data_IF_048895689931
#
_entry.id   IF_048895689931
#
_cell.length_a   1.000
_cell.length_b   1.000
_cell.length_c   1.000
_cell.angle_alpha   90.00
_cell.angle_beta   90.00
_cell.angle_gamma   90.00
#
_symmetry.space_group_name_H-M   'P 1'
#
loop_
_entity.id
_entity.type
_entity.pdbx_description
1 polymer ?
#
# COMPACT_ATOMS: atom_id res chain seq x y z
N UNK A 1 58.68 29.19 2.00
CA UNK A 1 57.46 29.56 1.50
C UNK A 1 56.64 28.85 1.30
N UNK A 2 55.57 28.48 2.52
CA UNK A 2 55.11 27.49 2.82
C UNK A 2 53.20 27.91 2.03
N UNK A 3 52.70 27.01 1.45
CA UNK A 3 50.87 26.79 1.20
C UNK A 3 50.52 26.43 2.46
N UNK A 4 49.06 26.59 2.91
CA UNK A 4 48.70 25.56 3.71
C UNK A 4 47.51 25.84 2.52
N UNK A 5 47.47 23.98 3.05
CA UNK A 5 46.46 23.18 2.04
C UNK A 5 45.42 23.45 3.51
N UNK A 6 43.61 23.27 2.86
CA UNK A 6 42.79 23.33 3.94
C UNK A 6 41.36 23.33 3.02
N UNK A 7 41.12 21.54 2.58
CA UNK A 7 39.81 22.05 1.96
C UNK A 7 38.51 21.99 3.25
N UNK A 8 37.68 22.81 2.40
CA UNK A 8 36.71 23.31 3.19
C UNK A 8 35.77 21.56 3.83
N UNK A 9 35.54 21.66 4.76
CA UNK A 9 34.73 20.81 5.28
C UNK A 9 33.63 20.94 5.08
N UNK A 10 32.36 20.06 4.17
CA UNK A 10 31.13 20.10 3.79
C UNK A 10 30.73 19.76 5.11
N UNK A 11 29.79 20.73 5.65
CA UNK A 11 28.64 20.27 6.85
C UNK A 11 27.69 19.51 6.31
N UNK A 12 27.89 18.28 7.26
CA UNK A 12 27.15 16.92 6.70
C UNK A 12 25.76 17.55 7.44
N UNK A 13 24.62 17.77 6.52
CA UNK A 13 23.45 18.09 6.97
C UNK A 13 22.53 16.75 7.71
N UNK A 14 21.84 17.28 9.01
CA UNK A 14 21.59 16.30 10.11
C UNK A 14 20.95 15.29 9.70
N UNK A 15 20.64 14.18 9.32
CA UNK A 15 19.46 13.12 9.33
C UNK A 15 18.61 13.07 10.87
N UNK A 16 17.81 14.21 11.58
CA UNK A 16 17.25 13.93 12.48
C UNK A 16 15.61 13.15 11.32
N UNK A 17 15.08 12.21 11.53
CA UNK A 17 14.14 11.85 12.00
C UNK A 17 13.61 12.19 12.59
N UNK A 18 12.91 13.34 12.43
CA UNK A 18 11.41 14.30 13.03
C UNK A 18 10.35 13.04 13.30
N UNK A 19 9.71 13.36 14.86
CA UNK A 19 8.19 12.43 14.82
C UNK A 19 6.73 13.03 14.68
N UNK A 20 6.92 13.73 12.99
CA UNK A 20 5.11 14.07 12.60
C UNK A 20 5.28 13.02 11.57
N UNK A 21 3.82 12.68 11.75
CA UNK A 21 2.83 11.69 11.48
C UNK A 21 2.59 11.75 9.82
N UNK A 22 3.11 13.02 9.62
CA UNK A 22 2.91 13.73 8.23
C UNK A 22 3.65 13.63 7.11
N UNK A 23 4.96 12.87 7.08
CA UNK A 23 6.06 12.70 6.28
C UNK A 23 6.11 11.20 5.26
N UNK A 24 5.12 10.62 5.27
CA UNK A 24 4.97 8.90 4.65
C UNK A 24 4.91 8.91 3.36
N UNK A 25 4.24 9.97 2.43
CA UNK A 25 4.28 9.94 1.09
C UNK A 25 5.16 10.86 0.44
N UNK A 26 6.58 10.99 0.98
CA UNK A 26 7.28 12.06 0.50
C UNK A 26 8.57 10.99 -0.23
N UNK A 27 8.33 10.62 -1.53
CA UNK A 27 9.61 9.67 -2.18
C UNK A 27 10.08 10.77 -3.27
N UNK A 28 11.55 10.76 -3.60
CA UNK A 28 11.95 11.66 -4.34
C UNK A 28 12.63 10.13 -5.70
N UNK A 29 12.22 10.74 -6.42
CA UNK A 29 12.14 9.71 -8.17
C UNK A 29 13.16 10.74 -8.72
N UNK A 30 14.24 9.98 -9.49
CA UNK A 30 15.28 10.86 -9.56
C UNK A 30 14.88 10.43 -11.33
N UNK A 31 15.79 11.81 -12.00
CA UNK A 31 15.05 12.17 -13.48
C UNK A 31 15.47 10.78 -14.19
N UNK A 32 16.68 10.25 -14.12
CA UNK A 32 17.02 9.03 -14.85
C UNK A 32 16.33 7.70 -14.36
N UNK A 33 15.43 7.76 -13.35
CA UNK A 33 14.67 6.72 -12.92
C UNK A 33 13.47 6.70 -13.72
N UNK A 34 12.96 8.13 -14.11
CA UNK A 34 11.81 7.95 -14.92
C UNK A 34 11.74 7.62 -16.57
N UNK A 35 13.33 7.55 -17.16
CA UNK A 35 13.77 7.37 -18.27
C UNK A 35 13.63 5.33 -18.63
N UNK A 36 13.14 4.48 -17.61
CA UNK A 36 13.54 3.69 -17.66
C UNK A 36 11.93 3.24 -18.29
N UNK A 37 11.00 3.61 -17.76
CA UNK A 37 9.53 3.52 -18.15
C UNK A 37 9.23 3.85 -19.76
N UNK A 38 9.56 4.73 -20.65
CA UNK A 38 9.55 4.60 -21.92
C UNK A 38 11.12 3.64 -22.53
N UNK A 39 11.70 3.36 -22.15
CA UNK A 39 13.50 2.29 -22.50
C UNK A 39 12.76 1.00 -22.22
N UNK A 40 11.87 0.44 -22.07
CA UNK A 40 11.57 -0.84 -22.10
C UNK A 40 12.59 -1.52 -20.77
N UNK A 41 13.03 -0.48 -19.51
CA UNK A 41 14.09 -0.74 -18.76
C UNK A 41 13.42 -1.29 -17.31
N UNK A 42 13.96 -2.53 -16.69
CA UNK A 42 13.21 -2.78 -15.74
C UNK A 42 13.25 -1.59 -14.74
N UNK A 43 11.81 -1.69 -14.04
CA UNK A 43 12.03 -0.67 -12.80
C UNK A 43 12.91 -0.26 -11.39
N UNK A 44 13.24 0.86 -10.99
CA UNK A 44 14.67 0.81 -9.96
C UNK A 44 13.47 0.96 -8.65
N UNK A 45 14.08 0.07 -7.61
CA UNK A 45 13.67 0.72 -6.46
C UNK A 45 12.02 1.83 -5.81
N UNK A 46 13.72 3.25 -6.59
CA UNK A 46 12.54 4.41 -6.59
C UNK A 46 11.03 4.48 -6.69
N UNK A 47 11.16 4.34 -7.80
CA UNK A 47 10.22 4.29 -8.94
C UNK A 47 8.83 2.84 -8.74
N UNK A 48 9.43 1.53 -8.47
CA UNK A 48 8.33 0.94 -7.87
C UNK A 48 7.80 1.15 -6.44
N UNK A 49 8.98 1.95 -4.94
CA UNK A 49 8.08 1.90 -4.39
C UNK A 49 6.90 3.44 -4.00
N UNK A 50 7.46 4.28 -5.15
CA UNK A 50 6.66 5.48 -5.02
C UNK A 50 5.33 5.27 -6.16
N UNK A 51 5.44 4.01 -7.21
CA UNK A 51 4.29 3.78 -7.37
C UNK A 51 3.26 2.52 -6.53
N UNK A 52 3.56 2.03 -5.92
CA UNK A 52 2.77 1.29 -4.97
C UNK A 52 2.45 2.26 -3.43
N UNK A 53 3.17 3.49 -3.42
CA UNK A 53 2.75 4.59 -2.43
C UNK A 53 1.58 5.26 -2.89
N UNK A 54 1.75 5.85 -4.29
CA UNK A 54 0.69 6.25 -5.09
C UNK A 54 -0.58 5.06 -5.12
N UNK A 55 -0.26 4.04 -5.37
CA UNK A 55 -1.76 3.26 -5.57
C UNK A 55 -2.19 3.35 -3.62
N UNK A 56 -1.34 3.20 -2.61
CA UNK A 56 -2.04 3.19 -1.60
C UNK A 56 -2.71 4.53 -1.24
N UNK A 57 -1.74 5.64 -1.50
CA UNK A 57 -2.71 7.04 -1.30
C UNK A 57 -3.31 7.40 -1.66
N UNK A 58 -3.72 6.64 -3.19
CA UNK A 58 -5.91 6.63 -3.42
C UNK A 58 -6.58 5.73 -3.22
N UNK A 59 -6.18 4.68 -2.84
CA UNK A 59 -6.80 3.74 -1.54
C UNK A 59 -7.41 4.47 -0.18
N UNK A 60 -6.23 5.09 0.16
CA UNK A 60 -6.16 5.71 1.97
C UNK A 60 -7.62 7.37 1.51
N UNK A 61 -7.71 7.49 0.59
CA UNK A 61 -7.96 8.91 0.20
C UNK A 61 -9.89 8.34 -0.29
N UNK A 62 -10.03 7.32 -0.49
CA UNK A 62 -11.35 6.34 -0.58
C UNK A 62 -11.85 5.58 -0.06
N UNK A 63 -11.27 5.25 0.94
CA UNK A 63 -11.46 4.10 2.14
C UNK A 63 -10.86 4.97 3.23
N UNK A 64 -11.85 4.18 4.62
CA UNK A 64 -11.65 4.34 5.35
C UNK A 64 -9.94 3.88 6.31
N UNK A 65 -9.97 3.20 5.62
CA UNK A 65 -8.89 1.93 6.26
C UNK A 65 -7.10 2.46 5.67
N UNK A 66 -6.50 2.11 6.46
CA UNK A 66 -4.97 2.31 6.43
C UNK A 66 -4.25 1.16 6.65
N UNK A 67 -2.90 1.91 5.25
CA UNK A 67 -2.50 0.77 4.64
C UNK A 67 -0.93 1.18 5.31
N UNK A 68 -0.09 0.37 5.84
CA UNK A 68 1.00 0.16 6.11
C UNK A 68 2.33 -0.05 4.97
N UNK A 69 3.07 0.72 4.61
CA UNK A 69 4.15 -0.61 3.28
C UNK A 69 5.36 -0.07 3.60
N UNK A 70 6.06 -1.66 3.83
CA UNK A 70 7.41 -1.87 3.81
C UNK A 70 7.98 -1.52 2.16
N UNK A 71 9.40 -0.67 2.14
CA UNK A 71 9.50 -0.27 0.75
C UNK A 71 10.61 -1.49 0.09
N UNK A 72 10.72 -1.84 -0.64
CA UNK A 72 11.65 -2.88 -1.08
C UNK A 72 13.22 -2.36 -0.53
N UNK A 73 13.91 -1.19 -0.18
CA UNK A 73 15.10 -1.13 0.40
C UNK A 73 15.20 -1.83 1.83
N UNK A 74 13.70 -1.92 3.31
CA UNK A 74 13.84 -2.24 4.07
C UNK A 74 14.08 -3.73 3.97
N UNK A 75 13.75 -5.10 2.94
CA UNK A 75 13.58 -5.95 2.92
C UNK A 75 15.11 -6.48 2.31
N UNK A 76 15.64 -5.76 1.63
CA UNK A 76 16.98 -6.06 1.17
C UNK A 76 17.90 -5.62 2.34
N UNK A 77 17.47 -4.31 2.86
CA UNK A 77 18.77 -4.06 4.25
C UNK A 77 18.62 -5.15 5.37
N UNK A 78 17.28 -6.00 5.83
CA UNK A 78 17.03 -6.71 6.41
C UNK A 78 17.73 -8.45 6.41
N UNK A 79 17.23 -8.40 4.89
CA UNK A 79 18.28 -9.71 4.44
C UNK A 79 19.51 -9.78 4.54
N UNK A 80 20.47 -8.57 4.46
CA UNK A 80 21.90 -8.00 4.38
C UNK A 80 22.57 -7.92 5.75
N UNK A 81 21.53 -7.33 6.71
CA UNK A 81 21.81 -7.71 8.14
C UNK A 81 22.67 -8.91 9.20
N UNK A 82 23.89 -8.81 9.37
CA UNK A 82 24.76 -9.33 9.76
C UNK A 82 24.33 -10.20 11.28
N UNK A 83 23.37 -9.15 12.25
CA UNK A 83 22.46 -9.32 13.25
C UNK A 83 21.77 -11.05 13.07
N UNK A 84 21.42 -11.65 13.76
CA UNK A 84 20.31 -13.09 13.74
C UNK A 84 19.33 -12.41 14.55
N UNK A 85 17.88 -12.85 14.23
CA UNK A 85 16.69 -12.88 15.07
C UNK A 85 15.79 -11.84 14.59
N UNK A 86 15.35 -11.36 16.25
CA UNK A 86 14.61 -9.94 16.27
C UNK A 86 15.72 -8.82 16.62
N UNK A 87 17.23 -9.20 16.38
CA UNK A 87 17.63 -7.63 16.24
C UNK A 87 17.65 -7.28 14.92
N UNK A 88 17.60 -8.32 13.99
CA UNK A 88 17.45 -7.20 12.29
C UNK A 88 16.33 -6.53 12.14
N UNK A 89 14.97 -6.63 12.99
CA UNK A 89 14.08 -5.72 12.74
C UNK A 89 13.58 -4.32 13.92
N UNK A 90 14.91 -3.98 14.93
CA UNK A 90 14.57 -3.27 15.98
C UNK A 90 14.21 -2.05 15.53
N UNK A 91 14.41 -2.02 14.05
CA UNK A 91 14.41 -0.50 13.51
C UNK A 91 12.84 -0.36 13.32
N UNK A 92 12.16 -1.64 13.44
CA UNK A 92 10.47 -1.13 13.49
C UNK A 92 9.83 -1.33 14.61
N UNK A 93 10.80 -1.13 15.39
CA UNK A 93 9.88 -1.07 17.26
C UNK A 93 9.21 -0.28 17.64
N UNK A 94 9.36 1.39 17.03
CA UNK A 94 8.51 1.94 17.37
C UNK A 94 7.13 2.13 16.29
N UNK A 95 7.02 1.21 14.96
CA UNK A 95 5.94 1.17 14.42
C UNK A 95 4.59 0.35 15.00
N UNK A 96 3.72 0.58 15.60
CA UNK A 96 2.73 0.49 15.54
C UNK A 96 1.72 -0.51 14.39
N UNK A 97 1.78 -1.34 13.78
CA UNK A 97 1.17 -2.08 12.95
C UNK A 97 -0.53 -2.49 13.63
N UNK A 98 -0.58 -2.25 14.57
CA UNK A 98 -2.08 -2.88 14.84
C UNK A 98 -2.63 -1.52 14.94
N UNK A 99 -2.55 -0.54 14.15
CA UNK A 99 -2.84 0.84 13.75
C UNK A 99 -3.13 0.85 11.74
N UNK A 100 -2.75 -0.31 11.58
CA UNK A 100 -3.32 -0.68 10.21
C UNK A 100 -4.23 -1.73 9.54
N UNK A 101 -4.77 -1.17 8.87
CA UNK A 101 -5.48 -2.30 8.31
C UNK A 101 -5.14 -3.43 7.28
N UNK A 102 -4.06 -3.12 6.79
CA UNK A 102 -3.24 -3.77 5.60
C UNK A 102 -2.39 -3.68 6.07
N UNK A 103 -1.19 -4.55 5.79
CA UNK A 103 0.22 -4.53 5.90
C UNK A 103 0.72 -5.02 4.23
N UNK A 104 1.60 -4.38 3.57
CA UNK A 104 2.24 -4.76 2.41
C UNK A 104 3.66 -4.31 2.67
N UNK A 105 4.54 -5.46 1.61
CA UNK A 105 6.16 -5.19 1.48
C UNK A 105 6.45 -5.55 -0.16
N UNK A 106 7.14 -4.71 -0.69
CA UNK A 106 7.73 -5.03 -1.98
C UNK A 106 8.71 -5.75 -1.51
N UNK A 107 9.35 -6.59 -2.44
CA UNK A 107 10.53 -7.05 -2.61
C UNK A 107 11.44 -7.53 -3.75
N UNK A 108 12.61 -6.84 -3.45
CA UNK A 108 13.75 -7.60 -4.84
C UNK A 108 14.31 -8.44 -4.48
N UNK A 109 13.75 -9.54 -5.44
CA UNK A 109 15.56 -10.45 -5.31
C UNK A 109 15.96 -10.32 -6.69
N UNK A 110 17.04 -9.71 -6.56
CA UNK A 110 18.06 -10.23 -7.75
C UNK A 110 17.52 -9.49 -9.12
N UNK A 111 16.83 -7.68 -9.52
CA UNK A 111 16.07 -7.35 -10.41
C UNK A 111 14.57 -8.55 -10.41
N UNK A 112 14.46 -9.27 -9.65
CA UNK A 112 13.07 -9.61 -9.65
C UNK A 112 12.10 -8.58 -8.59
N UNK A 113 10.83 -8.46 -9.21
CA UNK A 113 9.97 -7.41 -8.46
C UNK A 113 8.61 -8.73 -7.56
N UNK A 114 9.05 -8.54 -6.13
CA UNK A 114 7.85 -9.47 -5.93
C UNK A 114 6.99 -8.23 -4.84
N UNK A 115 5.76 -8.64 -4.57
CA UNK A 115 4.70 -7.92 -3.37
C UNK A 115 4.08 -9.07 -2.43
N UNK A 116 4.26 -8.97 -1.40
CA UNK A 116 3.13 -9.59 -0.33
C UNK A 116 2.38 -8.73 0.32
N UNK A 117 1.34 -9.26 0.98
CA UNK A 117 0.54 -8.16 1.86
C UNK A 117 -0.56 -8.78 2.68
N UNK A 118 -1.10 -8.53 3.79
CA UNK A 118 -1.97 -9.13 4.56
C UNK A 118 -2.81 -8.13 5.07
N UNK A 119 -4.07 -9.07 5.56
CA UNK A 119 -4.99 -7.77 6.69
C UNK A 119 -5.38 -8.56 7.86
N UNK A 120 -4.03 -9.69 8.36
CA UNK A 120 -4.57 -10.13 9.86
C UNK A 120 -2.99 -10.25 10.39
N UNK A 121 -2.42 -9.00 10.15
CA UNK A 121 -1.33 -9.08 10.97
C UNK A 121 -1.67 -9.09 12.68
N UNK A 122 -1.91 -8.27 13.20
CA UNK A 122 -2.82 -8.00 14.54
C UNK A 122 -3.43 -9.41 15.27
N UNK A 123 -3.75 -10.05 14.15
CA UNK A 123 -4.19 -11.50 14.92
C UNK A 123 -3.40 -12.36 15.45
N UNK A 124 -1.84 -12.27 15.10
CA UNK A 124 -0.87 -12.95 15.22
C UNK A 124 -0.49 -12.31 16.66
N UNK A 125 -0.76 -11.13 16.92
CA UNK A 125 -0.46 -11.08 18.27
C UNK A 125 -1.17 -11.43 19.49
N UNK A 126 -2.31 -12.19 19.38
CA UNK A 126 -2.61 -12.83 20.11
C UNK A 126 -1.99 -14.43 20.43
N UNK A 127 -2.62 -15.41 21.31
CA UNK A 127 -1.61 -16.83 21.67
C UNK A 127 -2.28 -17.75 20.12
N UNK A 128 -3.25 -17.89 20.29
CA UNK A 128 -3.76 -18.34 18.92
C UNK A 128 -4.14 -18.09 17.42
N UNK A 129 -3.62 -16.66 17.12
CA UNK A 129 -3.42 -15.55 16.00
C UNK A 129 -3.23 -17.02 14.98
N UNK A 130 -3.76 -16.43 14.13
CA UNK A 130 -2.98 -17.19 12.66
C UNK A 130 -3.21 -15.64 11.66
N UNK A 131 -2.35 -15.70 10.49
CA UNK A 131 -2.18 -14.53 9.46
C UNK A 131 -1.80 -15.40 8.27
N UNK A 132 -2.79 -15.11 7.35
CA UNK A 132 -3.13 -14.90 6.02
C UNK A 132 -2.13 -14.18 5.27
N UNK A 133 -1.07 -14.22 4.27
CA UNK A 133 -0.11 -13.73 3.97
C UNK A 133 -0.42 -14.24 2.02
N UNK A 134 -0.43 -12.97 1.71
CA UNK A 134 -0.60 -13.14 -0.06
C UNK A 134 0.58 -12.64 -0.71
N UNK A 135 1.70 -13.73 -1.32
CA UNK A 135 3.08 -13.60 -2.06
C UNK A 135 2.55 -13.71 -3.87
N UNK A 136 2.59 -12.00 -4.37
CA UNK A 136 2.21 -11.78 -5.55
C UNK A 136 3.37 -11.62 -6.63
N UNK A 137 3.61 -12.64 -7.34
CA UNK A 137 4.48 -12.95 -7.58
C UNK A 137 4.30 -13.44 -9.34
N UNK A 138 4.90 -12.17 -10.48
CA UNK A 138 3.53 -12.33 -11.51
C UNK A 138 4.81 -13.64 -12.60
N UNK A 139 5.98 -13.80 -11.79
CA UNK A 139 6.81 -15.32 -12.80
C UNK A 139 6.10 -16.25 -11.84
N UNK A 140 5.44 -16.54 -11.08
CA UNK A 140 5.47 -17.66 -10.25
C UNK A 140 6.40 -18.63 -10.00
N UNK A 141 7.80 -18.10 -9.28
CA UNK A 141 8.99 -18.57 -8.94
C UNK A 141 8.71 -19.30 -7.83
N UNK A 142 9.07 -20.81 -7.77
CA UNK A 142 8.75 -21.27 -6.43
C UNK A 142 10.28 -20.96 -6.03
N UNK A 143 10.74 -19.64 -5.10
CA UNK A 143 11.35 -19.83 -3.92
C UNK A 143 11.07 -19.83 -2.53
N UNK A 144 11.35 -20.97 -2.40
CA UNK A 144 11.25 -21.54 -0.84
C UNK A 144 11.49 -20.37 0.27
N UNK A 145 13.16 -20.02 -0.34
CA UNK A 145 13.94 -19.05 0.86
C UNK A 145 13.10 -18.31 0.78
N UNK A 146 12.02 -16.87 -0.06
CA UNK A 146 11.39 -15.66 -0.04
C UNK A 146 10.48 -16.27 1.06
N UNK A 147 9.70 -17.19 0.82
CA UNK A 147 8.58 -17.57 1.76
C UNK A 147 9.00 -17.40 3.15
N UNK A 148 9.83 -18.16 3.64
CA UNK A 148 10.99 -18.67 4.86
C UNK A 148 11.75 -17.25 5.36
N UNK A 149 12.11 -16.48 4.75
CA UNK A 149 12.85 -15.30 5.32
C UNK A 149 11.69 -14.25 5.15
N UNK A 150 10.71 -14.11 4.66
CA UNK A 150 9.24 -13.21 4.79
C UNK A 150 8.66 -13.47 6.07
N UNK A 151 8.63 -14.65 6.51
CA UNK A 151 8.06 -15.53 7.95
C UNK A 151 8.68 -14.72 8.61
N UNK A 152 10.00 -15.16 8.66
CA UNK A 152 11.10 -14.79 9.81
C UNK A 152 10.90 -13.00 9.91
N UNK A 153 10.43 -12.38 9.28
CA UNK A 153 10.57 -10.74 9.07
C UNK A 153 9.60 -10.53 9.63
N UNK A 154 8.32 -10.78 9.69
CA UNK A 154 7.62 -10.75 9.74
C UNK A 154 6.99 -11.18 11.47
N UNK A 155 7.87 -12.23 11.98
CA UNK A 155 7.87 -12.58 13.73
C UNK A 155 8.56 -11.89 13.78
N UNK A 156 9.88 -11.22 13.50
CA UNK A 156 10.80 -10.29 13.79
C UNK A 156 10.31 -9.43 14.28
N UNK A 157 9.45 -8.67 13.43
CA UNK A 157 8.77 -7.21 13.44
C UNK A 157 7.46 -7.44 14.86
N UNK A 158 7.18 -8.51 14.87
CA UNK A 158 6.11 -8.64 16.15
C UNK A 158 6.77 -8.83 17.15
N UNK A 159 7.66 -9.31 17.39
CA UNK A 159 8.82 -9.55 18.41
C UNK A 159 9.23 -8.32 19.03
N UNK A 160 9.45 -7.38 17.80
CA UNK A 160 10.40 -6.30 18.42
C UNK A 160 9.41 -4.98 18.56
N UNK A 161 8.21 -5.36 18.25
CA UNK A 161 7.35 -4.03 18.41
C UNK A 161 6.56 -4.23 20.23
N UNK A 162 6.32 -5.71 20.14
CA UNK A 162 4.92 -6.30 20.64
C UNK A 162 5.80 -7.11 21.91
N UNK A 163 6.69 -7.46 21.83
CA UNK A 163 7.37 -8.37 22.50
C UNK A 163 6.68 -9.88 22.44
N UNK A 164 6.53 -9.99 21.63
CA UNK A 164 4.95 -11.60 21.35
C UNK A 164 5.70 -12.43 20.49
N UNK A 165 5.95 -13.49 20.85
CA UNK A 165 6.52 -14.47 20.23
C UNK A 165 5.71 -15.26 19.36
N UNK A 166 6.02 -15.03 18.19
CA UNK A 166 5.08 -15.62 16.99
C UNK A 166 6.03 -17.08 16.54
N UNK A 167 5.26 -18.53 16.28
CA UNK A 167 5.91 -19.14 15.55
C UNK A 167 5.43 -19.22 14.18
N UNK A 168 6.31 -19.41 12.79
CA UNK A 168 6.39 -19.43 11.91
C UNK A 168 5.05 -20.00 10.74
N UNK A 169 4.80 -21.56 11.64
CA UNK A 169 3.82 -21.91 11.32
C UNK A 169 2.44 -21.30 11.53
N UNK A 170 2.12 -20.21 12.54
CA UNK A 170 1.32 -19.13 12.33
C UNK A 170 0.73 -18.36 11.18
N UNK A 171 1.75 -18.52 10.46
CA UNK A 171 1.97 -17.33 9.16
C UNK A 171 1.63 -18.13 7.38
N UNK A 172 0.61 -18.17 7.18
CA UNK A 172 -0.09 -19.13 6.49
C UNK A 172 0.25 -17.65 4.85
N UNK A 173 1.26 -18.68 4.12
CA UNK A 173 1.98 -17.25 3.52
C UNK A 173 1.45 -18.66 1.94
N UNK A 174 0.04 -17.71 1.15
CA UNK A 174 -0.10 -18.10 -0.20
C UNK A 174 0.13 -17.35 -1.31
N UNK A 175 0.58 -18.46 -2.20
CA UNK A 175 0.93 -17.80 -4.05
C UNK A 175 -0.08 -18.09 -4.56
N UNK A 176 -1.08 -17.21 -4.81
CA UNK A 176 -1.90 -17.20 -5.53
C UNK A 176 -1.83 -17.02 -6.94
N UNK A 177 -2.88 -17.63 -7.81
CA UNK A 177 -2.54 -17.54 -9.32
C UNK A 177 -3.22 -16.08 -9.64
N UNK A 178 -1.99 -15.34 -9.67
CA UNK A 178 -1.97 -13.63 -10.35
C UNK A 178 -1.59 -13.13 -11.90
N UNK A 179 -1.97 -12.28 -12.34
CA UNK A 179 -1.87 -11.83 -13.51
C UNK A 179 -0.11 -11.89 -14.20
N UNK A 180 0.13 -12.86 -15.17
CA UNK A 180 1.45 -13.58 -15.53
C UNK A 180 1.85 -12.43 -16.65
N UNK A 181 3.63 -12.11 -15.99
CA UNK A 181 4.17 -11.49 -17.15
C UNK A 181 4.75 -12.32 -18.07
N UNK A 182 4.72 -12.03 -19.68
CA UNK A 182 5.67 -12.59 -20.93
C UNK A 182 6.37 -12.66 -20.64
N UNK A 183 7.36 -11.88 -19.82
CA UNK A 183 9.25 -11.11 -19.91
C UNK A 183 9.66 -10.63 -18.50
N UNK A 184 10.62 -10.43 -18.37
CA UNK A 184 11.89 -10.39 -17.41
C UNK A 184 11.89 -8.86 -16.68
N UNK A 185 11.33 -8.25 -17.63
CA UNK A 185 11.52 -6.55 -17.55
C UNK A 185 10.68 -5.73 -16.59
N UNK A 186 9.22 -6.24 -16.91
CA UNK A 186 7.81 -5.66 -16.46
C UNK A 186 7.43 -6.19 -15.46
N UNK A 187 8.28 -6.83 -14.02
CA UNK A 187 8.10 -7.19 -12.94
C UNK A 187 7.55 -6.51 -11.76
N UNK A 188 7.64 -5.07 -12.02
CA UNK A 188 7.88 -3.74 -11.39
C UNK A 188 6.53 -3.54 -11.51
N UNK A 189 5.95 -3.43 -12.89
CA UNK A 189 4.31 -3.01 -13.23
C UNK A 189 3.40 -3.91 -12.98
N UNK A 190 3.64 -5.37 -12.79
CA UNK A 190 2.98 -6.35 -12.11
C UNK A 190 2.46 -6.22 -10.67
N UNK A 191 3.83 -5.60 -10.21
CA UNK A 191 3.27 -5.46 -8.76
C UNK A 191 1.81 -4.58 -8.53
N UNK A 192 1.94 -3.43 -9.53
CA UNK A 192 0.49 -2.47 -9.70
C UNK A 192 -0.26 -3.10 -10.04
N UNK A 193 -0.30 -3.81 -11.31
CA UNK A 193 -1.17 -4.83 -11.74
C UNK A 193 -2.41 -5.75 -10.63
N UNK A 194 -1.66 -6.54 -9.50
CA UNK A 194 -1.95 -7.77 -8.69
C UNK A 194 -2.29 -6.89 -7.48
N UNK A 195 -1.49 -5.82 -7.25
CA UNK A 195 -1.79 -5.13 -5.68
C UNK A 195 -3.11 -4.19 -5.44
N UNK A 196 -3.47 -3.36 -6.93
CA UNK A 196 -4.52 -2.61 -6.61
C UNK A 196 -5.78 -2.84 -6.54
N UNK A 197 -6.02 -4.40 -7.10
CA UNK A 197 -7.34 -5.15 -7.55
C UNK A 197 -7.42 -5.44 -5.89
N UNK A 198 -6.46 -6.10 -5.07
CA UNK A 198 -6.62 -6.51 -4.16
C UNK A 198 -6.96 -5.32 -2.64
N UNK A 199 -6.52 -4.52 -2.29
CA UNK A 199 -7.04 -3.46 -2.10
C UNK A 199 -8.50 -2.50 -1.99
N UNK A 200 -8.60 -3.10 -3.15
CA UNK A 200 -10.11 -2.05 -3.33
C UNK A 200 -11.28 -3.74 -3.79
N UNK A 201 -10.58 -4.33 -3.61
CA UNK A 201 -12.01 -5.59 -3.84
C UNK A 201 -11.52 -6.47 -2.96
N UNK A 202 -10.46 -6.34 -1.76
CA UNK A 202 -9.95 -7.19 -1.44
C UNK A 202 -10.80 -9.31 -1.18
N UNK A 203 -11.71 -8.86 -0.90
CA UNK A 203 -12.76 -9.96 0.07
C UNK A 203 -12.94 -11.03 -1.38
N UNK A 204 -13.29 -10.25 -2.44
CA UNK A 204 -13.29 -10.50 -3.75
C UNK A 204 -12.50 -11.43 -4.78
N UNK A 205 -11.05 -10.57 -4.51
CA UNK A 205 -9.90 -10.88 -5.02
C UNK A 205 -9.40 -12.56 -4.25
N UNK A 206 -9.59 -12.13 -2.96
CA UNK A 206 -9.18 -13.54 -1.83
C UNK A 206 -9.74 -14.49 -2.14
N UNK A 207 -10.74 -14.51 -2.25
CA UNK A 207 -11.83 -15.93 -3.01
C UNK A 207 -11.65 -16.11 -4.18
N UNK A 208 -11.26 -14.94 -5.08
CA UNK A 208 -10.87 -15.91 -6.62
C UNK A 208 -9.72 -16.34 -6.72
N UNK A 209 -8.61 -15.86 -5.58
CA UNK A 209 -7.38 -16.82 -5.40
C UNK A 209 -7.71 -18.00 -4.93
N UNK A 210 -8.50 -18.04 -3.82
CA UNK A 210 -8.39 -19.87 -3.16
C UNK A 210 -9.80 -20.75 -4.23
N UNK A 211 -9.80 -20.00 -5.58
CA UNK A 211 -11.16 -21.43 -6.41
C UNK A 211 -10.38 -20.70 -7.68
N UNK A 212 -9.24 -21.74 -8.45
CA UNK A 212 -9.05 -21.52 -9.73
C UNK A 212 -9.96 -21.28 -10.38
N UNK A 213 -11.22 -21.54 -10.20
CA UNK A 213 -12.23 -21.66 -11.22
C UNK A 213 -12.59 -19.94 -11.38
N UNK A 214 -12.50 -19.62 -10.58
CA UNK A 214 -13.37 -17.65 -10.27
C UNK A 214 -11.52 -16.86 -10.72
N UNK A 215 -10.79 -17.73 -11.07
CA UNK A 215 -9.64 -16.47 -11.74
C UNK A 215 -9.95 -15.57 -12.97
N UNK A 216 -11.24 -16.18 -13.32
CA UNK A 216 -11.52 -15.29 -14.77
C UNK A 216 -12.02 -13.69 -14.41
N UNK A 217 -12.47 -13.61 -13.13
CA UNK A 217 -12.72 -12.27 -12.60
C UNK A 217 -11.64 -11.78 -12.35
N UNK A 218 -10.52 -11.96 -12.26
CA UNK A 218 -9.16 -11.25 -12.03
C UNK A 218 -8.85 -10.89 -13.32
N UNK A 219 -9.38 -11.35 -14.64
CA UNK A 219 -8.74 -11.08 -15.91
C UNK A 219 -9.60 -9.90 -16.40
N UNK A 220 -11.14 -9.43 -15.69
CA UNK A 220 -11.31 -8.15 -15.83
C UNK A 220 -10.75 -6.98 -15.20
N UNK A 221 -9.43 -7.06 -14.06
CA UNK A 221 -8.86 -5.97 -14.04
C UNK A 221 -7.97 -6.03 -14.48
N UNK A 222 -7.42 -7.20 -15.58
CA UNK A 222 -6.39 -6.89 -15.95
C UNK A 222 -5.99 -5.62 -17.35
N UNK A 223 -5.27 -4.85 -16.52
CA UNK A 223 -5.12 -3.45 -17.56
C UNK A 223 -4.23 -4.59 -18.59
N UNK A 224 -3.92 -4.23 -19.17
CA UNK A 224 -2.84 -4.65 -20.53
C UNK A 224 -1.58 -3.35 -20.27
N UNK A 225 -0.08 -4.70 -19.91
CA UNK A 225 1.02 -4.14 -19.36
C UNK A 225 1.90 -2.87 -20.24
N UNK A 226 1.22 -2.84 -21.85
CA UNK A 226 1.97 -1.50 -22.12
C UNK A 226 1.02 -0.65 -22.70
N UNK A 227 -0.50 -0.78 -22.10
CA UNK A 227 -1.81 0.44 -21.56
C UNK A 227 -0.85 0.85 -20.65
N UNK A 228 -0.81 -0.04 -19.29
CA UNK A 228 -0.31 0.35 -18.41
C UNK A 228 0.70 1.12 -18.02
N UNK A 229 1.77 0.68 -18.36
CA UNK A 229 3.42 1.48 -18.97
C UNK A 229 3.18 2.80 -19.38
N UNK A 230 2.32 2.94 -20.33
CA UNK A 230 1.99 4.48 -21.31
C UNK A 230 1.22 5.19 -20.60
N UNK A 231 -0.08 4.83 -19.96
CA UNK A 231 -0.34 5.47 -18.85
C UNK A 231 0.35 5.95 -17.67
N UNK A 232 1.46 5.33 -16.99
CA UNK A 232 2.49 5.75 -16.18
C UNK A 232 3.32 6.83 -16.91
N UNK A 233 3.50 6.36 -17.95
CA UNK A 233 4.79 7.25 -18.82
C UNK A 233 3.84 8.80 -18.33
N UNK A 234 2.37 8.91 -19.56
CA UNK A 234 1.78 10.37 -19.58
C UNK A 234 1.24 10.60 -18.14
N UNK A 235 1.15 9.72 -16.51
CA UNK A 235 0.89 10.39 -15.90
C UNK A 235 2.03 11.19 -14.77
N UNK A 236 3.69 10.41 -15.17
CA UNK A 236 4.70 11.13 -14.69
C UNK A 236 4.91 12.53 -15.44
N UNK A 237 4.82 12.47 -16.81
CA UNK A 237 5.21 13.34 -17.81
C UNK A 237 4.24 14.73 -16.97
N UNK A 238 3.06 14.74 -17.07
CA UNK A 238 1.83 15.68 -16.54
C UNK A 238 2.10 16.03 -15.35
N UNK A 239 2.68 15.41 -13.79
CA UNK A 239 3.47 16.02 -13.15
C UNK A 239 4.70 16.46 -12.99
N UNK A 240 5.68 15.59 -14.38
CA UNK A 240 6.99 16.47 -14.29
C UNK A 240 6.20 18.15 -14.99
N UNK A 241 5.24 18.19 -15.64
CA UNK A 241 4.82 19.50 -16.35
C UNK A 241 4.17 20.45 -15.07
N UNK A 242 3.40 19.63 -14.27
CA UNK A 242 2.84 20.55 -12.85
C UNK A 242 4.24 21.23 -11.65
N UNK A 243 5.41 20.16 -11.86
CA UNK A 243 5.93 20.90 -10.80
C UNK A 243 6.82 21.97 -11.55
N UNK A 244 6.80 22.16 -13.01
CA UNK A 244 7.62 23.00 -13.44
C UNK A 244 6.61 24.13 -14.12
N UNK A 245 5.78 24.24 -13.42
CA UNK A 245 4.68 25.20 -13.52
C UNK A 245 4.18 25.61 -14.86
N UNK A 246 3.84 24.40 -15.46
CA UNK A 246 3.49 23.79 -16.59
C UNK A 246 2.08 23.60 -16.73
N UNK A 247 1.47 23.66 -17.76
CA UNK A 247 -0.10 23.33 -17.29
C UNK A 247 0.35 22.21 -18.56
N UNK A 248 -0.56 20.44 -17.95
CA UNK A 248 0.11 19.73 -18.40
C UNK A 248 -1.43 19.49 -19.50
N UNK A 249 -0.44 19.11 -20.59
CA UNK A 249 -1.58 18.58 -22.80
C UNK A 249 -2.47 18.25 -22.09
N UNK A 250 -2.63 16.99 -21.02
CA UNK A 250 -4.23 16.46 -20.87
C UNK A 250 -4.08 16.48 -19.16
N UNK A 251 -5.00 16.59 -18.32
CA UNK A 251 -5.69 16.16 -16.81
C UNK A 251 -5.07 14.46 -16.91
N UNK A 252 -3.77 14.56 -16.07
CA UNK A 252 -3.12 12.94 -15.63
C UNK A 252 -4.43 12.28 -14.98
N UNK A 253 -4.81 11.02 -16.06
CA UNK A 253 -5.21 10.14 -15.41
C UNK A 253 -4.81 9.11 -13.99
N UNK A 254 -5.28 8.73 -13.22
CA UNK A 254 -4.58 7.57 -12.80
C UNK A 254 -4.18 6.12 -12.98
N UNK A 255 -3.05 5.85 -13.44
CA UNK A 255 -3.00 4.97 -14.32
C UNK A 255 -3.60 3.57 -13.95
N UNK A 256 -3.78 2.86 -12.76
CA UNK A 256 -4.67 1.85 -12.50
C UNK A 256 -6.19 2.11 -12.26
N UNK A 257 -6.64 3.07 -12.01
CA UNK A 257 -8.22 3.51 -12.13
C UNK A 257 -8.60 3.68 -13.34
N UNK A 258 -9.57 2.45 -14.00
CA UNK A 258 -10.03 2.34 -15.53
C UNK A 258 -11.33 3.75 -15.07
N UNK A 259 -11.84 4.32 -13.71
CA UNK A 259 -12.51 5.49 -14.13
C UNK A 259 -13.02 6.74 -13.03
N UNK A 260 -11.78 7.11 -12.54
CA UNK A 260 -11.95 8.01 -11.61
C UNK A 260 -11.05 8.90 -11.69
N UNK A 261 -11.64 10.19 -12.30
CA UNK A 261 -10.77 11.93 -12.86
C UNK A 261 -10.24 12.24 -10.99
N UNK A 262 -9.07 12.64 -11.62
CA UNK A 262 -7.68 13.12 -11.31
C UNK A 262 -7.75 14.41 -9.80
N UNK A 263 -9.12 15.17 -10.20
CA UNK A 263 -9.39 16.70 -9.69
C UNK A 263 -8.93 16.19 -8.21
N UNK A 264 -8.02 17.03 -7.54
CA UNK A 264 -7.69 17.26 -5.61
C UNK A 264 -6.89 16.45 -5.07
N UNK A 265 -6.41 15.35 -6.08
CA UNK A 265 -5.30 14.71 -5.46
C UNK A 265 -4.41 15.08 -4.51
N UNK A 266 -3.29 16.46 -5.25
CA UNK A 266 -1.88 16.88 -4.81
C UNK A 266 -2.22 18.30 -4.69
N UNK A 267 -1.02 18.54 -3.51
CA UNK A 267 -0.78 20.25 -3.77
C UNK A 267 0.63 20.18 -3.91
N UNK A 268 0.80 20.84 -5.07
CA UNK A 268 2.86 20.93 -5.02
C UNK A 268 2.88 21.84 -4.75
N UNK A 269 4.00 21.58 -3.69
CA UNK A 269 4.80 22.66 -3.20
C UNK A 269 6.13 22.29 -3.63
N UNK A 270 6.43 23.68 -4.30
CA UNK A 270 8.04 23.95 -4.81
C UNK A 270 8.62 24.35 -3.18
N UNK A 271 9.73 23.89 -2.91
CA UNK A 271 10.89 24.16 -1.71
C UNK A 271 11.56 25.38 -1.57
N UNK A 272 10.53 26.41 -1.30
CA UNK A 272 10.63 27.68 -1.04
C UNK A 272 12.44 28.17 -0.55
N UNK A 273 13.46 27.10 -0.47
CA UNK A 273 14.76 27.05 -0.29
C UNK A 273 16.01 27.40 -1.02
N UNK A 274 15.42 28.08 -2.50
CA UNK A 274 16.25 28.95 -3.09
C UNK A 274 17.66 28.17 -4.01
N UNK A 275 17.81 27.02 -3.48
CA UNK A 275 18.63 26.05 -4.25
C UNK A 275 17.91 24.81 -4.98
N UNK A 276 17.43 25.28 -6.41
CA UNK A 276 16.53 24.45 -7.24
C UNK A 276 17.33 23.01 -7.74
N UNK A 277 17.97 22.22 -6.95
CA UNK A 277 18.39 20.89 -7.39
C UNK A 277 17.34 20.34 -8.78
N UNK A 278 17.73 20.70 -9.75
CA UNK A 278 16.38 20.43 -10.87
C UNK A 278 17.02 18.69 -10.94
N UNK A 279 17.53 17.60 -10.03
CA UNK A 279 17.26 16.26 -10.25
C UNK A 279 16.45 15.70 -9.22
N UNK A 280 15.87 16.32 -8.49
CA UNK A 280 14.76 15.81 -7.63
C UNK A 280 13.41 15.74 -7.62
N UNK A 281 12.84 15.35 -8.11
CA UNK A 281 11.24 15.23 -7.61
C UNK A 281 10.36 14.96 -6.78
N UNK A 282 10.17 16.08 -5.71
CA UNK A 282 9.87 15.54 -4.33
C UNK A 282 7.83 15.73 -4.24
N UNK A 283 7.35 14.72 -4.43
CA UNK A 283 5.52 14.57 -4.16
C UNK A 283 5.31 14.21 -2.58
N UNK A 284 4.24 15.57 -2.63
CA UNK A 284 3.47 15.69 -1.61
C UNK A 284 1.79 15.67 -1.11
N UNK A 285 1.15 14.68 -0.80
CA UNK A 285 -0.24 14.52 -0.59
C UNK A 285 -0.36 15.52 0.22
N UNK A 286 -1.43 16.22 -0.51
CA UNK A 286 -2.64 17.26 0.39
C UNK A 286 -3.20 16.43 1.17
N UNK A 287 -3.16 16.82 2.50
CA UNK A 287 -3.95 16.65 3.50
C UNK A 287 -5.16 17.43 3.88
N UNK A 288 -6.17 17.49 3.28
CA UNK A 288 -7.39 18.92 3.23
C UNK A 288 -7.58 19.08 5.21
N UNK A 289 -6.75 19.35 6.07
CA UNK A 289 -6.71 19.66 7.05
C UNK A 289 -6.44 20.96 8.07
N UNK A 290 -6.68 22.34 7.03
CA UNK A 290 -6.31 23.39 8.01
C UNK A 290 -7.74 23.99 7.63
N UNK A 291 -8.78 23.90 8.37
CA UNK A 291 -10.09 24.33 8.60
C UNK A 291 -9.28 25.66 9.52
N UNK A 292 -9.43 26.75 8.57
CA UNK A 292 -9.39 28.12 9.35
C UNK A 292 -9.99 28.57 10.06
N UNK A 293 -9.58 28.30 11.84
CA UNK A 293 -10.76 28.77 12.47
C UNK A 293 -9.60 30.58 13.15
N UNK A 294 -11.05 31.21 12.04
CA UNK A 294 -11.24 32.97 12.05
C UNK A 294 -12.39 32.54 13.46
N UNK A 295 -11.19 33.42 14.62
CA UNK A 295 -12.57 33.86 15.68
C UNK A 295 -11.37 35.28 16.47
N UNK A 296 -11.10 36.06 15.84
CA UNK A 296 -10.98 37.10 16.59
C UNK A 296 -11.98 38.73 16.96
N UNK A 297 -12.08 38.62 18.13
CA UNK A 297 -12.78 39.95 18.70
C UNK A 297 -14.73 39.68 18.57
N UNK A 298 -15.53 39.67 19.68
CA UNK A 298 -16.08 40.81 19.56
C UNK A 298 -16.10 40.70 21.51
N UNK A 299 -16.52 41.97 22.40
CA UNK A 299 -16.27 42.22 23.94
C UNK A 299 -17.42 41.61 24.77
N UNK A 300 -16.90 41.58 26.19
CA UNK A 300 -17.79 41.75 27.27
C UNK A 300 -19.39 42.23 27.08
N UNK A 301 -19.62 41.54 28.27
CA UNK A 301 -20.59 41.86 29.89
C UNK A 301 -21.31 40.65 30.24
N UNK A 302 -21.10 40.87 31.59
CA UNK A 302 -23.14 40.30 32.18
C UNK A 302 -22.89 38.95 33.29
N UNK A 303 -22.46 39.06 34.23
CA UNK A 303 -23.48 38.67 35.28
C UNK A 303 -23.55 37.22 35.79
N UNK A 304 -23.09 36.83 37.08
CA UNK A 304 -23.77 35.01 37.44
C UNK A 304 -25.41 35.55 38.55
N UNK A 305 -25.97 34.80 38.50
CA UNK A 305 -25.98 33.93 39.88
C UNK A 305 -26.12 32.77 40.18
N UNK A 306 -25.65 32.84 41.60
CA UNK A 306 -25.79 30.79 42.18
C UNK A 306 -26.98 29.92 41.80
N UNK A 307 -27.09 28.83 42.15
CA UNK A 307 -27.54 27.85 42.94
C UNK A 307 -27.82 26.59 42.50
N UNK A 308 -27.60 25.62 42.96
CA UNK A 308 -27.64 24.66 43.98
C UNK A 308 -28.89 23.99 43.75
N UNK A 309 -28.88 22.54 44.07
CA UNK A 309 -29.74 21.53 44.42
C UNK A 309 -29.52 20.46 43.47
N UNK A 310 -28.70 18.69 43.72
CA UNK A 310 -29.45 18.04 44.75
C UNK A 310 -30.54 16.98 44.08
N UNK A 311 -30.15 15.24 43.96
CA UNK A 311 -30.95 14.74 44.04
C UNK A 311 -31.03 13.85 42.45
N UNK A 312 -30.63 12.34 42.37
CA UNK A 312 -30.99 11.45 43.19
C UNK A 312 -31.58 10.30 42.48
N UNK A 313 -31.68 8.99 42.61
CA UNK A 313 -32.61 7.93 42.20
C UNK A 313 -32.61 7.34 41.43
N UNK A 314 -32.18 5.95 41.63
CA UNK A 314 -32.75 4.49 41.25
C UNK A 314 -33.20 4.15 39.84
N UNK A 315 -32.27 3.42 38.68
CA UNK A 315 -32.62 1.83 39.01
C UNK A 315 -33.80 1.79 38.39
N UNK A 316 -34.22 1.09 37.14
CA UNK A 316 -34.95 -0.26 37.15
C UNK A 316 -34.56 -0.90 35.74
N UNK A 317 -33.94 -2.44 35.95
CA UNK A 317 -34.29 -3.46 34.67
C UNK A 317 -35.93 -3.88 34.60
N UNK A 318 -35.95 -4.10 32.98
CA UNK A 318 -36.63 -5.65 32.86
C UNK A 318 -36.53 -5.56 31.22
N UNK A 319 -36.49 -6.96 30.97
CA UNK A 319 -36.97 -7.80 30.23
C UNK A 319 -37.10 -7.79 28.37
N UNK A 320 -36.11 -8.19 27.67
CA UNK A 320 -36.74 -9.02 26.76
C UNK A 320 -37.73 -9.91 26.88
N UNK A 321 -38.25 -10.13 25.68
CA UNK A 321 -38.24 -11.51 25.18
C UNK A 321 -38.37 -11.83 23.60
N UNK A 322 -38.04 -12.56 23.11
CA UNK A 322 -38.68 -13.27 22.01
C UNK A 322 -38.50 -12.90 20.18
N UNK A 323 -37.87 -13.31 19.76
CA UNK A 323 -38.03 -14.56 18.43
C UNK A 323 -38.83 -14.36 17.30
N UNK A 324 -38.50 -13.95 16.07
CA UNK A 324 -38.89 -14.99 15.15
C UNK A 324 -38.55 -14.70 13.41
N UNK A 325 -37.57 -15.45 13.47
CA UNK A 325 -37.35 -15.46 11.98
C UNK A 325 -38.71 -16.67 11.24
N UNK A 326 -38.40 -16.35 9.93
CA UNK A 326 -38.58 -17.22 9.41
C UNK A 326 -37.74 -16.89 7.97
N UNK A 327 -36.88 -17.54 7.67
CA UNK A 327 -36.53 -18.35 6.02
C UNK A 327 -37.77 -18.14 5.21
N UNK A 328 -37.15 -17.68 3.51
CA UNK A 328 -37.71 -18.39 2.61
C UNK A 328 -36.36 -18.78 1.64
N UNK A 329 -36.31 -20.35 1.57
CA UNK A 329 -35.72 -20.73 0.44
C UNK A 329 -36.35 -21.12 -1.14
N UNK A 330 -35.72 -20.42 -1.84
CA UNK A 330 -35.77 -20.66 -3.31
C UNK A 330 -34.82 -21.38 -3.97
N UNK A 331 -35.43 -23.08 -4.03
CA UNK A 331 -35.15 -23.81 -4.67
C UNK A 331 -35.34 -23.52 -5.99
N UNK A 332 -34.63 -23.41 -6.78
CA UNK A 332 -34.60 -23.95 -8.53
C UNK A 332 -34.20 -25.25 -9.03
N UNK A 333 -34.93 -26.08 -9.56
CA UNK A 333 -34.47 -27.27 -10.10
C UNK A 333 -34.28 -27.77 -11.20
N UNK A 334 -33.45 -28.57 -11.67
CA UNK A 334 -32.97 -28.64 -12.94
C UNK A 334 -34.38 -28.82 -14.10
N UNK A 335 -34.12 -28.86 -15.17
CA UNK A 335 -34.45 -29.50 -16.34
C UNK A 335 -33.53 -29.96 -17.57
N UNK A 336 -33.53 -31.28 -17.71
CA UNK A 336 -32.60 -31.85 -18.38
C UNK A 336 -33.21 -32.14 -20.21
N UNK A 337 -32.15 -32.76 -20.95
CA UNK A 337 -32.48 -33.04 -22.22
C UNK A 337 -32.14 -32.15 -23.61
N UNK A 338 -31.08 -32.37 -24.10
CA UNK A 338 -31.09 -33.27 -25.33
C UNK A 338 -29.51 -33.87 -26.05
N UNK A 339 -29.43 -35.15 -26.19
CA UNK A 339 -28.29 -34.95 -27.22
C UNK A 339 -28.24 -34.58 -28.43
N UNK A 340 -27.11 -34.09 -29.43
CA UNK A 340 -26.91 -35.13 -30.74
C UNK A 340 -25.52 -34.82 -30.87
N UNK A 341 -25.47 -36.44 -31.40
CA UNK A 341 -24.25 -36.50 -31.66
C UNK A 341 -24.06 -35.39 -32.98
N UNK A 342 -22.94 -35.45 -33.17
CA UNK A 342 -22.57 -35.64 -34.57
C UNK A 342 -20.77 -36.10 -34.83
N UNK A 343 -20.46 -37.54 -35.74
CA UNK A 343 -18.89 -38.36 -35.72
C UNK A 343 -19.17 -37.67 -36.95
N UNK A 344 -17.22 -37.80 -37.08
CA UNK A 344 -16.69 -37.56 -38.79
C UNK A 344 -16.00 -36.33 -39.16
N UNK A 345 -15.16 -36.00 -39.85
CA UNK A 345 -14.30 -36.91 -39.96
C UNK A 345 -12.34 -36.25 -40.16
N UNK A 346 -11.41 -36.46 -40.13
CA UNK A 346 -9.93 -36.71 -40.08
C UNK A 346 -9.85 -35.93 -41.71
N UNK A 347 -9.04 -34.86 -42.07
CA UNK A 347 -8.01 -34.32 -43.19
C UNK A 347 -6.95 -34.08 -42.66
#
# INVERSE_FOLDING_TARGET
MLFPKNPRKEKKVPRTWGKNVQNWHRFAIQKGELARIPDNQALSDGLVNAMVRFVVFDFEKHSDKKVYVFDSLIYSKWLKSSSSGPERTKMFADIDFKSYDYIIGVVNTENHWVIWGTREFSSLLSNDGNANVFLLDSLNREDASTTEELKKFIVGCCQARYSVKVDTSQINVHKPEVVRQSDLINCGFYIIINISPWLWETVKVEKCWSDPKNFSFVKEFIIDHDDLRHRWMTFMAAIGDILNNKQPESPPSIPWACKTPWEGLFDVYTDNRGDFDSSRIVLRASTSSEVGDNSEDVDDHGQMPKQATSGGFLSRSHTSPSSNNPTKRCQISASSDNNHHEVLADR
#
